data_IF_493352993363
#
_entry.id   IF_493352993363
#
_cell.length_a   1.000
_cell.length_b   1.000
_cell.length_c   1.000
_cell.angle_alpha   90.00
_cell.angle_beta   90.00
_cell.angle_gamma   90.00
#
_symmetry.space_group_name_H-M   'P 1'
#
loop_
_entity.id
_entity.type
_entity.pdbx_description
1 polymer ?
#
# COMPACT_ATOMS: atom_id res chain seq x y z
N UNK A 1 23.20 5.45 15.72
CA UNK A 1 23.13 5.96 14.24
C UNK A 1 22.11 5.03 13.51
N UNK A 2 20.83 5.44 13.21
CA UNK A 2 19.93 4.78 12.38
C UNK A 2 20.10 4.13 10.98
N UNK A 3 19.87 3.69 10.18
CA UNK A 3 20.75 3.26 8.92
C UNK A 3 20.04 3.93 7.97
N UNK A 4 20.59 5.09 7.18
CA UNK A 4 19.97 6.18 6.81
C UNK A 4 19.13 6.20 5.97
N UNK A 5 18.41 5.07 5.99
CA UNK A 5 16.97 4.90 4.79
C UNK A 5 15.90 5.00 5.91
N UNK A 6 16.36 4.61 7.12
CA UNK A 6 15.11 4.86 8.01
C UNK A 6 14.51 5.83 8.78
N UNK A 7 13.44 5.88 8.38
CA UNK A 7 12.89 7.59 8.59
C UNK A 7 11.42 7.55 8.90
N UNK A 8 10.32 8.53 9.57
CA UNK A 8 9.03 8.61 9.31
C UNK A 8 8.54 8.26 8.35
N UNK A 9 7.89 7.48 8.03
CA UNK A 9 7.20 7.05 6.69
C UNK A 9 5.64 6.94 7.36
N UNK A 10 4.75 6.99 5.99
CA UNK A 10 3.70 7.28 5.97
C UNK A 10 2.96 6.85 4.73
N UNK A 11 1.80 5.87 4.55
CA UNK A 11 1.99 5.16 3.63
C UNK A 11 0.39 5.29 3.66
N UNK A 12 -0.47 5.61 2.08
CA UNK A 12 -1.78 6.08 2.02
C UNK A 12 -2.44 5.54 1.23
N UNK A 13 -3.52 5.21 0.82
CA UNK A 13 -4.15 4.69 -0.56
C UNK A 13 -5.35 4.32 -0.70
N UNK A 14 -5.95 4.51 -2.09
CA UNK A 14 -7.15 5.28 -2.55
C UNK A 14 -7.93 3.58 -3.02
N UNK A 15 -8.79 3.34 -2.46
CA UNK A 15 -9.86 2.35 -3.44
C UNK A 15 -11.05 2.88 -4.12
N UNK A 16 -10.96 2.24 -5.45
CA UNK A 16 -12.22 2.87 -6.13
C UNK A 16 -12.72 1.41 -7.12
N UNK A 17 -13.67 1.64 -7.20
CA UNK A 17 -14.80 0.43 -8.46
C UNK A 17 -13.73 0.70 -9.67
N UNK A 18 -14.23 0.00 -10.50
CA UNK A 18 -13.50 -0.67 -11.44
C UNK A 18 -13.48 0.91 -12.87
N UNK A 19 -15.00 1.29 -12.33
CA UNK A 19 -15.44 2.31 -12.83
C UNK A 19 -14.71 4.04 -12.50
N UNK A 20 -14.03 3.90 -11.69
CA UNK A 20 -13.32 5.12 -11.19
C UNK A 20 -13.86 5.72 -9.71
N UNK A 21 -15.20 5.04 -9.35
CA UNK A 21 -15.76 5.04 -8.09
C UNK A 21 -15.04 5.08 -7.12
N UNK A 22 -15.38 6.11 -5.82
CA UNK A 22 -14.75 5.96 -4.44
C UNK A 22 -15.11 5.02 -3.65
N UNK A 23 -14.49 4.09 -3.20
CA UNK A 23 -14.66 3.18 -2.25
C UNK A 23 -14.53 4.00 -0.79
N UNK A 24 -13.09 3.82 -0.34
CA UNK A 24 -12.35 4.34 0.85
C UNK A 24 -10.74 4.81 0.42
N UNK A 25 -10.81 5.55 1.19
CA UNK A 25 -9.15 6.14 1.51
C UNK A 25 -8.97 5.46 3.12
N UNK A 26 -7.38 4.99 3.13
CA UNK A 26 -6.38 5.09 4.00
C UNK A 26 -5.36 6.02 4.40
N UNK A 27 -5.04 5.52 5.68
CA UNK A 27 -3.57 6.35 5.62
C UNK A 27 -2.66 5.49 7.29
N UNK A 28 -1.55 4.80 7.14
CA UNK A 28 -0.79 4.76 8.25
C UNK A 28 0.15 5.34 8.46
N UNK A 29 0.81 5.35 10.00
CA UNK A 29 1.87 5.85 9.64
C UNK A 29 2.88 4.99 10.72
N UNK A 30 3.83 5.09 10.25
CA UNK A 30 5.24 4.06 10.44
C UNK A 30 6.43 5.26 10.96
N UNK A 31 6.82 4.65 12.22
CA UNK A 31 7.92 5.48 13.43
C UNK A 31 9.11 5.26 12.77
N UNK A 32 9.78 4.00 12.03
CA UNK A 32 10.63 3.80 11.43
C UNK A 32 10.52 3.00 10.56
N UNK A 33 10.63 3.09 8.73
CA UNK A 33 10.26 2.44 7.80
C UNK A 33 11.16 2.68 6.29
N UNK A 34 11.34 2.32 5.85
CA UNK A 34 11.88 2.38 4.41
C UNK A 34 11.14 2.41 3.34
N UNK A 35 10.90 3.08 2.71
CA UNK A 35 10.10 3.69 1.25
C UNK A 35 9.49 2.07 0.46
N UNK A 36 10.65 1.57 0.65
CA UNK A 36 10.00 -0.03 -0.28
C UNK A 36 9.56 -0.50 0.85
N UNK A 37 9.49 -0.95 2.04
CA UNK A 37 8.62 -1.73 2.94
C UNK A 37 7.49 -0.76 3.20
N UNK A 38 7.20 0.55 3.47
CA UNK A 38 6.32 1.14 3.40
C UNK A 38 5.17 0.97 2.45
N UNK A 39 5.88 0.83 1.48
CA UNK A 39 4.71 0.46 -0.44
C UNK A 39 4.41 -0.51 0.46
N UNK A 40 4.67 -1.68 0.53
CA UNK A 40 4.66 -3.21 0.79
C UNK A 40 3.30 -3.37 1.82
N UNK A 41 3.97 -2.53 3.17
CA UNK A 41 2.52 -2.27 3.62
C UNK A 41 1.58 -1.86 3.42
N UNK A 42 1.63 -0.63 2.77
CA UNK A 42 0.24 -0.04 2.48
C UNK A 42 -0.60 -0.84 1.40
N UNK A 43 -0.20 -1.94 0.65
CA UNK A 43 -0.50 -2.86 -0.18
C UNK A 43 -0.74 -4.15 0.52
N UNK A 44 -0.52 -4.28 1.59
CA UNK A 44 -0.95 -5.36 2.52
C UNK A 44 -1.92 -4.69 2.82
N UNK A 45 -2.36 -3.30 4.20
CA UNK A 45 -3.18 -2.61 4.57
C UNK A 45 -4.35 -2.40 3.84
N UNK A 46 -4.43 -2.41 2.02
CA UNK A 46 -5.26 -2.26 1.65
C UNK A 46 -5.82 -3.47 0.48
N UNK A 47 -5.21 -4.62 0.81
CA UNK A 47 -5.38 -5.89 0.64
C UNK A 47 -6.23 -6.01 2.13
N UNK A 48 -6.00 -5.77 3.19
CA UNK A 48 -6.89 -6.67 4.31
C UNK A 48 -8.16 -5.75 4.26
N UNK A 49 -8.06 -4.74 4.21
CA UNK A 49 -9.09 -3.72 3.91
C UNK A 49 -10.49 -4.42 2.64
N UNK A 50 -9.70 -4.31 1.76
CA UNK A 50 -10.91 -4.70 0.63
C UNK A 50 -11.06 -6.42 0.70
N UNK A 51 -10.39 -7.01 1.36
CA UNK A 51 -10.74 -8.16 1.91
C UNK A 51 -12.10 -8.47 3.02
N UNK A 52 -11.87 -7.67 3.90
CA UNK A 52 -12.98 -7.69 5.32
C UNK A 52 -13.95 -7.25 4.34
N UNK A 53 -14.28 -6.66 2.96
CA UNK A 53 -15.30 -5.84 2.61
C UNK A 53 -16.03 -7.12 1.68
N UNK A 54 -14.99 -8.23 1.54
CA UNK A 54 -15.42 -9.17 0.31
C UNK A 54 -15.44 -8.78 -0.75
N UNK A 55 -14.48 -8.18 -1.40
CA UNK A 55 -13.60 -8.06 -2.97
C UNK A 55 -12.43 -9.01 -2.34
N UNK A 56 -12.52 -9.92 -3.86
CA UNK A 56 -11.52 -10.76 -3.97
C UNK A 56 -10.92 -10.66 -5.31
N UNK A 57 -11.83 -9.49 -6.48
CA UNK A 57 -10.73 -9.36 -7.44
C UNK A 57 -10.21 -7.68 -7.71
N UNK A 58 -9.18 -7.67 -7.26
CA UNK A 58 -8.12 -6.25 -7.02
C UNK A 58 -7.62 -5.87 -7.94
N UNK A 59 -7.40 -5.38 -8.49
CA UNK A 59 -6.52 -4.11 -9.32
C UNK A 59 -5.40 -3.69 -8.43
N UNK A 60 -4.02 -3.98 -8.01
CA UNK A 60 -3.35 -3.20 -7.71
C UNK A 60 -2.62 -1.93 -8.18
N UNK A 61 -2.08 -1.05 -7.77
CA UNK A 61 -1.52 -0.21 -8.65
C UNK A 61 -0.43 0.78 -7.59
N UNK A 62 0.50 0.91 -8.14
CA UNK A 62 1.48 1.53 -6.84
C UNK A 62 2.29 2.30 -8.36
N UNK A 63 3.32 3.28 -7.90
CA UNK A 63 4.03 4.06 -8.61
C UNK A 63 5.76 3.66 -7.93
N UNK A 64 5.70 2.73 -7.06
CA UNK A 64 7.11 1.92 -6.66
C UNK A 64 7.00 0.36 -7.54
N UNK A 65 8.28 0.68 -8.80
CA UNK A 65 8.26 -0.13 -9.70
C UNK A 65 9.32 -1.41 -8.93
N UNK A 66 9.64 -1.41 -8.02
CA UNK A 66 10.32 -2.40 -7.18
C UNK A 66 9.56 -3.68 -6.39
N UNK A 67 8.39 -2.52 -5.31
CA UNK A 67 7.45 -3.65 -5.50
C UNK A 67 6.79 -3.68 -5.94
N UNK A 68 6.21 -3.59 -7.15
CA UNK A 68 5.24 -3.74 -8.44
C UNK A 68 5.89 -5.24 -8.70
N UNK A 69 7.30 -5.20 -8.81
CA UNK A 69 7.86 -6.52 -9.38
C UNK A 69 7.87 -7.72 -8.33
N UNK A 70 8.36 -6.93 -7.10
CA UNK A 70 8.54 -7.99 -6.00
C UNK A 70 6.84 -8.75 -5.52
N UNK A 71 6.16 -8.46 -5.99
CA UNK A 71 4.33 -9.05 -6.28
C UNK A 71 4.03 -9.65 -7.37
N UNK A 72 4.51 -9.77 -8.21
CA UNK A 72 4.82 -10.23 -9.57
C UNK A 72 5.39 -11.86 -9.85
N UNK A 73 6.25 -11.61 -9.19
CA UNK A 73 7.47 -12.56 -8.98
C UNK A 73 6.94 -13.94 -8.33
#
# INVERSE_FOLDING_TARGET
MAPADVSFATVGGIMRYQNGGWILGFNRFFKNCSVFDAELWGILDGLALLMDRGYDNVLIQTDNLEAAKTIQD
#
